data_IF_232174267028
#
_entry.id   IF_232174267028
#
_cell.length_a   1.000
_cell.length_b   1.000
_cell.length_c   1.000
_cell.angle_alpha   90.00
_cell.angle_beta   90.00
_cell.angle_gamma   90.00
#
_symmetry.space_group_name_H-M   'P 1'
#
loop_
_entity.id
_entity.type
_entity.pdbx_description
1 polymer ?
#
# COMPACT_ATOMS: atom_id res chain seq x y z
N UNK A 1 -35.03 -5.87 21.06
CA UNK A 1 -34.16 -4.97 20.70
C UNK A 1 -32.58 -5.09 20.70
N UNK A 2 -32.35 -5.15 19.60
CA UNK A 2 -30.82 -5.86 19.45
C UNK A 2 -29.73 -4.78 19.80
N UNK A 3 -28.99 -5.33 21.07
CA UNK A 3 -28.10 -3.97 21.48
C UNK A 3 -27.16 -3.51 21.19
N UNK A 4 -26.98 -3.82 19.65
CA UNK A 4 -25.68 -3.81 18.66
C UNK A 4 -25.69 -3.12 17.50
N UNK A 5 -26.67 -1.48 17.99
CA UNK A 5 -26.98 -0.93 16.91
C UNK A 5 -26.04 0.84 17.41
N UNK A 6 -25.62 0.81 18.55
CA UNK A 6 -25.51 2.15 18.76
C UNK A 6 -23.29 1.85 19.12
N UNK A 7 -22.31 2.31 18.41
CA UNK A 7 -21.12 2.71 18.56
C UNK A 7 -20.93 3.01 20.43
N UNK A 8 -20.36 2.74 21.94
CA UNK A 8 -19.88 3.38 22.62
C UNK A 8 -19.33 4.60 22.10
N UNK A 9 -18.90 5.12 23.56
CA UNK A 9 -17.88 6.21 23.19
C UNK A 9 -16.36 5.75 23.21
N UNK A 10 -16.24 4.38 23.86
CA UNK A 10 -14.88 3.51 24.08
C UNK A 10 -14.68 3.19 22.97
N UNK A 11 -15.36 2.58 21.93
CA UNK A 11 -15.36 1.36 20.30
C UNK A 11 -15.31 3.19 19.62
N UNK A 12 -15.40 4.46 19.98
CA UNK A 12 -14.76 5.17 18.94
C UNK A 12 -13.64 5.93 19.29
N UNK A 13 -13.63 6.03 20.86
CA UNK A 13 -11.82 6.38 20.77
C UNK A 13 -11.07 5.84 20.60
N UNK A 14 -11.42 4.05 20.79
CA UNK A 14 -10.37 3.00 19.90
C UNK A 14 -10.09 3.24 18.44
N UNK A 15 -11.39 3.35 18.11
CA UNK A 15 -11.16 3.26 16.09
C UNK A 15 -10.47 4.41 16.08
N UNK A 16 -10.50 5.81 16.40
CA UNK A 16 -10.02 7.04 16.45
C UNK A 16 -8.30 6.47 16.25
N UNK A 17 -8.14 6.02 17.29
CA UNK A 17 -6.56 5.83 17.96
C UNK A 17 -6.06 4.70 17.26
N UNK A 18 -6.46 3.79 16.35
CA UNK A 18 -6.26 2.74 15.88
C UNK A 18 -6.21 3.46 14.18
N UNK A 19 -6.83 4.50 13.72
CA UNK A 19 -6.30 5.25 12.90
C UNK A 19 -5.43 6.02 12.76
N UNK A 20 -5.05 6.72 13.78
CA UNK A 20 -3.95 7.57 13.95
C UNK A 20 -2.70 6.82 14.29
N UNK A 21 -2.65 5.74 14.63
CA UNK A 21 -1.48 4.29 14.54
C UNK A 21 -1.43 4.13 13.05
N UNK A 22 -2.40 3.34 12.16
CA UNK A 22 -2.13 3.04 11.34
C UNK A 22 -1.63 4.38 9.38
N UNK A 23 -2.69 5.32 10.30
CA UNK A 23 -2.21 6.23 9.47
C UNK A 23 -0.42 7.13 9.82
N UNK A 24 0.13 6.85 10.61
CA UNK A 24 1.45 6.85 11.34
C UNK A 24 2.75 5.58 11.07
N UNK A 25 2.01 5.12 10.34
CA UNK A 25 2.91 3.61 9.51
C UNK A 25 3.37 3.66 8.17
N UNK A 26 4.17 3.08 7.92
CA UNK A 26 5.00 3.11 6.31
C UNK A 26 4.10 1.76 5.88
N UNK A 27 2.97 2.39 4.41
CA UNK A 27 2.60 1.12 4.12
C UNK A 27 3.20 0.34 3.00
N UNK A 28 4.36 0.22 2.84
CA UNK A 28 5.38 -0.98 2.58
C UNK A 28 5.97 -1.92 4.09
N UNK A 29 5.92 -1.44 4.75
CA UNK A 29 6.84 -2.31 5.84
C UNK A 29 5.90 -2.61 7.10
N UNK A 30 5.40 -1.57 7.40
CA UNK A 30 4.67 -1.52 8.88
C UNK A 30 5.30 -0.63 9.92
N UNK A 31 6.58 -0.25 9.59
CA UNK A 31 7.33 0.44 10.73
C UNK A 31 6.59 1.98 10.81
N UNK A 32 6.90 2.72 12.22
CA UNK A 32 6.88 4.09 12.10
C UNK A 32 7.01 5.00 11.21
N UNK A 33 6.28 5.93 9.81
CA UNK A 33 6.75 6.53 9.23
C UNK A 33 7.54 7.99 9.53
N UNK A 34 7.70 8.33 10.96
CA UNK A 34 8.38 9.12 11.09
C UNK A 34 9.67 9.21 11.50
N UNK A 35 10.17 7.79 11.81
CA UNK A 35 11.12 7.25 12.29
C UNK A 35 12.07 7.05 10.75
N UNK A 36 11.11 6.05 10.61
CA UNK A 36 11.87 5.26 8.68
C UNK A 36 11.69 6.46 7.54
N UNK A 37 11.30 7.45 7.73
CA UNK A 37 11.67 8.47 6.65
C UNK A 37 12.51 9.58 6.84
N UNK A 38 13.67 9.22 8.15
CA UNK A 38 14.32 10.25 9.14
C UNK A 38 15.82 9.79 7.68
N UNK A 39 16.49 11.12 7.52
CA UNK A 39 17.66 10.89 6.67
C UNK A 39 18.65 10.47 7.85
N UNK A 40 18.81 10.45 8.94
CA UNK A 40 19.50 10.05 9.98
C UNK A 40 19.39 8.47 10.50
N UNK A 41 18.43 7.52 9.84
CA UNK A 41 18.40 6.41 9.94
C UNK A 41 18.45 5.55 8.41
N UNK A 42 18.85 6.28 7.37
CA UNK A 42 18.88 5.70 6.21
C UNK A 42 19.80 4.20 6.16
N UNK A 43 20.48 4.15 6.91
CA UNK A 43 21.32 2.98 7.45
C UNK A 43 21.19 2.28 8.63
N UNK A 44 20.26 2.55 9.53
CA UNK A 44 19.62 1.83 10.67
C UNK A 44 19.25 0.71 10.51
N UNK A 45 18.21 0.53 9.61
CA UNK A 45 17.26 -1.00 9.34
C UNK A 45 17.92 -1.32 8.27
N UNK A 46 17.92 -2.81 8.82
CA UNK A 46 17.83 -4.03 8.14
C UNK A 46 17.07 -4.82 8.22
N UNK A 47 16.34 -4.61 6.86
CA UNK A 47 14.86 -5.55 7.11
C UNK A 47 15.63 -7.03 6.74
N UNK A 48 14.99 -8.22 7.58
CA UNK A 48 15.72 -9.50 7.94
C UNK A 48 14.57 -9.69 6.63
N UNK A 49 14.96 -10.60 5.45
CA UNK A 49 14.22 -11.34 4.37
C UNK A 49 13.36 -12.00 4.56
N UNK A 50 11.72 -11.31 4.39
CA UNK A 50 10.86 -12.21 4.51
C UNK A 50 10.47 -13.31 3.29
N UNK A 51 10.50 -14.65 3.76
CA UNK A 51 10.52 -15.86 2.29
C UNK A 51 9.24 -15.19 2.02
N UNK A 52 9.65 -14.82 0.41
CA UNK A 52 8.14 -13.90 0.14
C UNK A 52 6.74 -14.83 -0.09
N UNK A 53 6.22 -14.43 0.65
CA UNK A 53 4.61 -15.10 0.58
C UNK A 53 3.81 -14.43 -1.07
N UNK A 54 3.41 -15.68 -1.39
CA UNK A 54 2.66 -16.10 -2.38
C UNK A 54 1.98 -14.01 -3.10
N UNK A 55 1.09 -13.72 -1.81
CA UNK A 55 0.82 -12.22 -2.31
C UNK A 55 1.88 -11.06 -2.25
N UNK A 56 2.78 -10.63 -1.91
CA UNK A 56 4.04 -10.18 -2.25
C UNK A 56 4.47 -10.65 -3.45
N UNK A 57 4.81 -12.09 -4.19
CA UNK A 57 5.05 -12.36 -5.23
C UNK A 57 4.00 -12.15 -6.41
N UNK A 58 2.86 -11.79 -6.04
CA UNK A 58 1.90 -11.55 -7.10
C UNK A 58 2.01 -9.79 -7.16
N UNK A 59 2.17 -9.37 -6.12
CA UNK A 59 2.39 -7.87 -6.40
C UNK A 59 3.46 -7.24 -6.61
N UNK A 60 4.79 -7.51 -6.63
CA UNK A 60 5.89 -7.66 -6.86
C UNK A 60 5.52 -8.05 -8.48
N UNK A 61 5.08 -8.92 -9.01
CA UNK A 61 4.78 -9.17 -10.67
C UNK A 61 4.02 -8.49 -11.07
N UNK A 62 3.06 -7.91 -10.09
CA UNK A 62 2.36 -6.87 -10.95
C UNK A 62 2.40 -5.69 -10.76
N UNK A 63 3.71 -4.97 -10.19
CA UNK A 63 4.59 -3.71 -9.96
C UNK A 63 5.38 -4.15 -11.41
N UNK A 64 5.72 -5.16 -11.72
CA UNK A 64 7.06 -5.23 -13.15
C UNK A 64 5.95 -5.27 -13.97
N UNK A 65 5.29 -5.53 -14.03
CA UNK A 65 4.28 -5.73 -15.43
C UNK A 65 3.92 -4.06 -15.75
N UNK A 66 3.51 -3.48 -14.47
CA UNK A 66 3.15 -1.90 -14.73
C UNK A 66 3.96 -1.25 -15.25
N UNK A 67 5.35 -1.13 -14.99
CA UNK A 67 6.81 -0.69 -15.33
C UNK A 67 6.84 -0.98 -16.29
N UNK A 68 6.89 -2.49 -17.09
CA UNK A 68 7.16 -2.43 -18.41
C UNK A 68 6.01 -2.02 -19.19
N UNK A 69 4.54 -1.98 -18.86
CA UNK A 69 3.54 -1.64 -19.32
C UNK A 69 3.76 -0.10 -19.82
N UNK A 70 3.99 0.32 -18.79
CA UNK A 70 4.91 2.10 -19.12
C UNK A 70 5.99 2.42 -19.75
N UNK A 71 6.72 1.75 -20.00
CA UNK A 71 8.04 1.69 -20.75
C UNK A 71 7.62 1.09 -22.29
N UNK A 72 6.58 0.39 -22.29
CA UNK A 72 6.15 0.03 -23.54
C UNK A 72 5.11 1.61 -24.44
N UNK A 73 4.22 1.60 -23.44
CA UNK A 73 3.52 2.92 -23.62
C UNK A 73 4.64 4.42 -24.07
N UNK A 74 5.50 4.36 -23.29
CA UNK A 74 6.27 5.83 -23.86
C UNK A 74 6.99 5.50 -25.15
N UNK A 75 7.15 4.32 -25.62
CA UNK A 75 8.14 3.74 -26.71
C UNK A 75 7.11 3.63 -28.06
N UNK A 76 5.54 3.23 -27.92
CA UNK A 76 5.06 2.83 -29.11
C UNK A 76 3.41 3.66 -29.15
N UNK A 77 3.29 4.91 -28.84
CA UNK A 77 2.55 5.48 -28.12
C UNK A 77 1.17 4.52 -27.80
N UNK A 78 0.26 5.41 -27.18
CA UNK A 78 -0.82 4.85 -27.05
C UNK A 78 -1.74 3.84 -28.20
N UNK A 79 -2.12 2.86 -28.70
CA UNK A 79 -2.69 2.34 -29.24
C UNK A 79 -4.03 3.21 -29.23
N UNK A 80 -4.20 3.89 -30.60
CA UNK A 80 -6.10 4.85 -30.31
C UNK A 80 -6.88 3.39 -30.23
N UNK A 81 -7.57 2.80 -29.40
CA UNK A 81 -8.50 1.76 -29.68
C UNK A 81 -9.57 2.44 -30.23
N UNK A 82 -9.63 1.59 -31.52
CA UNK A 82 -10.41 2.27 -32.50
C UNK A 82 -11.71 1.76 -32.18
N UNK A 83 -12.21 2.90 -31.58
CA UNK A 83 -13.83 2.42 -31.16
C UNK A 83 -14.69 1.57 -32.25
N UNK A 84 -14.85 0.39 -32.05
CA UNK A 84 -15.81 -0.57 -32.95
C UNK A 84 -17.23 0.18 -33.18
N UNK A 85 -17.51 1.08 -33.65
CA UNK A 85 -18.76 1.41 -34.39
C UNK A 85 -19.55 -0.09 -34.56
N UNK A 86 -20.99 -0.42 -33.68
CA UNK A 86 -21.82 -1.42 -33.77
C UNK A 86 -22.11 -1.93 -34.98
#
# INVERSE_FOLDING_TARGET
MSQWRAWRYEDRAAALALQELEDGLCPGCGNPLHETTDEANVAAYRMAPPTPCYSCKAQEAAHRAAREDQRGWMRFGRPQLRRRRR
#
